data_IF_867171039686
#
_entry.id   IF_867171039686
#
_cell.length_a   1.000
_cell.length_b   1.000
_cell.length_c   1.000
_cell.angle_alpha   90.00
_cell.angle_beta   90.00
_cell.angle_gamma   90.00
#
_symmetry.space_group_name_H-M   'P 1'
#
loop_
_entity.id
_entity.type
_entity.pdbx_description
1 polymer ?
#
# COMPACT_ATOMS: atom_id res chain seq x y z
N UNK A 1 -10.09 8.69 -24.07
CA UNK A 1 -9.91 8.62 -22.93
C UNK A 1 -8.52 8.84 -22.78
N UNK A 2 -7.87 9.44 -22.27
CA UNK A 2 -6.60 10.49 -22.44
C UNK A 2 -5.39 9.38 -21.61
N UNK A 3 -4.09 9.27 -22.47
CA UNK A 3 -3.30 8.67 -22.46
C UNK A 3 -2.27 8.92 -21.58
N UNK A 4 -1.41 8.09 -20.66
CA UNK A 4 -0.87 8.11 -19.78
C UNK A 4 1.01 8.05 -20.35
N UNK A 5 1.55 8.89 -20.03
CA UNK A 5 3.02 8.60 -20.96
C UNK A 5 4.60 8.74 -19.71
N UNK A 6 4.82 7.98 -19.77
CA UNK A 6 6.15 8.78 -19.05
C UNK A 6 7.23 9.17 -19.54
N UNK A 7 7.48 10.09 -19.15
CA UNK A 7 9.03 10.88 -19.57
C UNK A 7 10.22 10.36 -19.62
N UNK A 8 10.66 10.32 -20.12
CA UNK A 8 12.32 9.64 -20.41
C UNK A 8 13.08 9.92 -19.85
N UNK A 9 13.27 10.81 -18.98
CA UNK A 9 13.89 11.46 -17.51
C UNK A 9 13.46 10.55 -16.70
N UNK A 10 14.39 10.14 -15.82
CA UNK A 10 14.08 9.97 -14.14
C UNK A 10 14.40 11.11 -13.56
N UNK A 11 13.98 10.94 -11.64
CA UNK A 11 14.20 12.23 -11.26
C UNK A 11 16.22 11.78 -10.99
N UNK A 12 16.77 12.72 -10.04
CA UNK A 12 18.39 12.08 -10.08
C UNK A 12 18.44 11.38 -8.90
N UNK A 13 17.44 11.15 -7.99
CA UNK A 13 17.49 10.07 -6.56
C UNK A 13 17.17 8.52 -7.46
N UNK A 14 15.73 8.76 -8.53
CA UNK A 14 15.77 7.46 -9.30
C UNK A 14 16.91 6.84 -9.62
N UNK A 15 17.30 7.76 -10.20
CA UNK A 15 19.03 7.73 -11.27
C UNK A 15 19.65 6.60 -10.25
N UNK A 16 20.01 7.33 -9.26
CA UNK A 16 20.96 7.44 -7.87
C UNK A 16 20.58 5.50 -7.44
N UNK A 17 19.15 5.63 -7.44
CA UNK A 17 19.07 3.88 -7.17
C UNK A 17 19.06 2.91 -8.26
N UNK A 18 19.25 3.46 -9.29
CA UNK A 18 19.85 2.55 -10.33
C UNK A 18 21.06 2.12 -10.90
N UNK A 19 21.99 3.36 -10.08
CA UNK A 19 23.64 2.59 -10.27
C UNK A 19 24.69 1.73 -9.75
N UNK A 20 23.82 0.84 -8.81
CA UNK A 20 24.12 -0.44 -8.32
C UNK A 20 23.81 -0.87 -9.27
N UNK A 21 22.59 -1.09 -10.33
CA UNK A 21 22.61 -2.23 -11.19
C UNK A 21 22.93 -2.37 -12.71
N UNK A 22 23.24 -0.73 -12.86
CA UNK A 22 24.02 -0.64 -14.22
C UNK A 22 25.12 -1.51 -14.84
N UNK A 23 26.01 -1.99 -14.46
CA UNK A 23 26.79 -3.03 -14.40
C UNK A 23 26.33 -3.96 -14.40
N UNK A 24 25.62 -5.03 -13.60
CA UNK A 24 24.71 -6.27 -13.86
C UNK A 24 23.47 -6.96 -15.18
N UNK A 25 22.85 -4.79 -15.69
CA UNK A 25 22.08 -5.33 -16.77
C UNK A 25 22.97 -4.80 -17.81
N UNK A 26 24.14 -4.18 -17.89
CA UNK A 26 24.79 -4.28 -19.20
C UNK A 26 25.90 -5.48 -19.58
N UNK A 27 25.69 -6.66 -18.42
CA UNK A 27 26.42 -7.44 -18.61
C UNK A 27 25.25 -8.79 -19.01
N UNK A 28 24.19 -8.76 -18.37
CA UNK A 28 23.11 -9.59 -18.94
C UNK A 28 22.07 -8.89 -19.46
N UNK A 29 22.16 -8.67 -21.06
CA UNK A 29 21.20 -8.26 -22.06
C UNK A 29 20.06 -8.34 -21.97
N UNK A 30 18.83 -8.08 -21.83
CA UNK A 30 17.21 -9.19 -21.99
C UNK A 30 17.47 -9.04 -20.49
N UNK A 31 18.00 -8.86 -18.93
CA UNK A 31 17.79 -9.45 -18.10
C UNK A 31 16.61 -8.50 -17.55
N UNK A 32 15.90 -8.80 -16.76
CA UNK A 32 14.64 -8.26 -15.85
C UNK A 32 15.37 -7.95 -14.55
N UNK A 33 14.82 -6.87 -13.92
CA UNK A 33 14.51 -6.38 -12.74
C UNK A 33 13.35 -6.02 -12.42
N UNK A 34 13.03 -6.19 -10.97
CA UNK A 34 11.66 -5.61 -9.71
C UNK A 34 12.62 -4.34 -9.48
N UNK A 35 11.02 -3.33 -9.39
CA UNK A 35 11.64 -2.59 -8.78
C UNK A 35 10.20 -1.87 -8.41
N UNK A 36 9.83 -0.58 -7.06
CA UNK A 36 8.56 -0.07 -6.56
C UNK A 36 9.17 1.20 -7.51
N UNK A 37 8.15 1.72 -8.01
CA UNK A 37 8.35 3.17 -8.93
C UNK A 37 6.70 4.08 -7.64
N UNK A 38 7.74 4.90 -7.63
CA UNK A 38 6.75 6.69 -7.25
C UNK A 38 6.69 7.44 -8.73
N UNK A 39 5.62 7.81 -9.25
CA UNK A 39 5.91 8.41 -10.24
C UNK A 39 4.75 9.84 -10.56
N UNK A 40 5.54 11.11 -10.55
CA UNK A 40 4.90 12.65 -10.21
C UNK A 40 4.18 12.90 -11.65
N UNK A 41 2.77 13.75 -12.05
CA UNK A 41 2.61 14.24 -12.86
C UNK A 41 3.77 15.45 -13.33
N UNK A 42 3.74 15.65 -14.42
CA UNK A 42 4.60 16.47 -15.25
C UNK A 42 3.91 17.65 -16.01
N UNK A 43 3.36 17.14 -17.17
CA UNK A 43 2.30 17.56 -18.07
C UNK A 43 1.56 16.87 -18.35
N UNK A 44 0.53 18.01 -18.56
CA UNK A 44 -0.96 17.74 -19.47
C UNK A 44 -0.97 17.99 -20.64
N UNK A 45 -1.20 17.75 -22.03
CA UNK A 45 -1.58 17.77 -23.30
C UNK A 45 -2.76 17.49 -23.44
N UNK A 46 -3.58 18.72 -23.87
CA UNK A 46 -5.00 18.90 -25.16
C UNK A 46 -4.69 18.87 -25.95
N UNK A 47 -4.90 18.32 -27.13
CA UNK A 47 -5.03 18.42 -28.25
C UNK A 47 -5.91 20.01 -28.55
N UNK A 48 -5.35 20.48 -29.69
CA UNK A 48 -6.80 22.06 -29.72
C UNK A 48 -8.16 21.06 -31.03
N UNK A 49 -9.17 22.20 -30.86
CA UNK A 49 -10.31 21.72 -31.65
C UNK A 49 -9.98 20.79 -32.98
N UNK A 50 -10.18 20.05 -33.52
CA UNK A 50 -9.86 19.69 -34.89
C UNK A 50 -8.74 18.94 -35.03
N UNK A 51 -7.34 19.01 -34.21
CA UNK A 51 -6.32 18.35 -34.43
C UNK A 51 -6.57 16.81 -34.23
N UNK A 52 -5.50 15.88 -34.96
CA UNK A 52 -5.35 14.48 -34.40
C UNK A 52 -4.73 14.57 -33.31
N UNK A 53 -5.22 14.23 -32.36
CA UNK A 53 -4.06 13.75 -31.09
C UNK A 53 -5.53 13.33 -30.01
N UNK A 54 -5.01 12.15 -29.13
CA UNK A 54 -5.65 11.98 -28.12
C UNK A 54 -5.05 13.19 -26.84
N UNK A 55 -5.99 13.32 -25.82
CA UNK A 55 -5.51 13.86 -24.65
C UNK A 55 -3.99 13.02 -23.75
N UNK A 56 -3.34 13.76 -23.76
CA UNK A 56 -2.25 12.98 -22.52
C UNK A 56 -2.08 13.39 -21.47
N UNK A 57 -1.64 12.79 -20.16
CA UNK A 57 -0.57 13.19 -19.35
C UNK A 57 0.70 12.73 -19.27
N UNK A 58 1.77 13.02 -19.15
CA UNK A 58 3.34 12.63 -18.90
C UNK A 58 3.49 12.68 -17.17
N UNK A 59 3.95 12.01 -17.18
CA UNK A 59 4.46 11.61 -15.96
C UNK A 59 5.88 11.24 -15.52
N UNK A 60 6.61 11.59 -14.42
CA UNK A 60 7.90 11.38 -14.04
C UNK A 60 7.95 10.34 -13.09
N UNK A 61 9.31 9.24 -13.23
CA UNK A 61 9.55 8.79 -12.00
C UNK A 61 10.08 9.21 -11.50
N UNK A 62 9.63 9.88 -10.09
CA UNK A 62 10.43 10.70 -8.70
C UNK A 62 10.93 9.36 -7.81
N UNK A 63 10.64 8.78 -7.41
CA UNK A 63 11.84 7.70 -6.15
C UNK A 63 11.37 6.39 -7.44
N UNK A 64 12.38 5.63 -6.94
CA UNK A 64 12.29 4.06 -7.04
C UNK A 64 13.54 3.22 -6.58
N UNK A 65 12.73 2.18 -5.99
CA UNK A 65 13.70 1.56 -5.04
C UNK A 65 13.74 -0.19 -5.65
N UNK A 66 14.99 -0.93 -5.98
CA UNK A 66 14.91 -2.19 -6.38
C UNK A 66 15.27 -2.99 -5.29
N UNK A 67 14.48 -4.03 -4.85
CA UNK A 67 14.49 -4.95 -3.88
C UNK A 67 15.69 -5.83 -3.41
N UNK A 68 16.12 -6.66 -2.53
CA UNK A 68 17.29 -7.20 -3.00
C UNK A 68 16.63 -8.34 -3.06
N UNK A 69 17.78 -9.47 -3.13
CA UNK A 69 17.56 -11.14 -3.12
C UNK A 69 16.65 -11.24 -2.35
N UNK A 70 16.41 -11.00 -0.53
CA UNK A 70 15.77 -11.31 0.40
C UNK A 70 14.02 -10.61 0.37
N UNK A 71 14.30 -9.45 0.09
CA UNK A 71 13.14 -8.73 -0.23
C UNK A 71 12.45 -9.14 -1.31
N UNK A 72 13.02 -9.80 -2.95
CA UNK A 72 12.12 -10.15 -3.87
C UNK A 72 10.87 -10.77 -3.98
N UNK A 73 10.88 -11.81 -2.93
CA UNK A 73 9.30 -12.59 -2.52
C UNK A 73 8.20 -11.96 -2.28
N UNK A 74 8.60 -10.88 -1.62
CA UNK A 74 7.24 -10.06 -0.70
C UNK A 74 6.40 -9.42 -1.59
N UNK A 75 7.64 -8.61 -2.59
CA UNK A 75 7.29 -7.63 -3.78
C UNK A 75 6.82 -7.90 -4.62
N UNK A 76 7.17 -9.34 -5.03
CA UNK A 76 5.87 -10.24 -5.92
C UNK A 76 4.87 -10.71 -5.77
N UNK A 77 4.77 -10.99 -4.04
CA UNK A 77 3.55 -11.05 -3.56
C UNK A 77 2.20 -9.89 -3.43
N UNK A 78 3.29 -8.91 -3.29
CA UNK A 78 2.20 -7.34 -2.93
C UNK A 78 1.88 -7.24 -5.09
N UNK A 79 2.37 -7.60 -5.54
CA UNK A 79 2.09 -7.32 -6.82
C UNK A 79 1.15 -8.43 -7.32
N UNK A 80 1.21 -9.15 -7.22
CA UNK A 80 -0.05 -10.67 -6.77
C UNK A 80 -0.98 -9.79 -6.86
N UNK A 81 -0.96 -9.77 -5.27
CA UNK A 81 -2.49 -8.74 -4.45
C UNK A 81 -2.78 -7.71 -5.27
N UNK A 82 -1.91 -7.22 -5.41
CA UNK A 82 -2.54 -5.69 -6.53
C UNK A 82 -3.16 -5.87 -7.51
N UNK A 83 -2.72 -7.27 -8.14
CA UNK A 83 -3.20 -7.14 -9.51
C UNK A 83 -4.46 -7.78 -9.49
N UNK A 84 -4.56 -9.07 -8.62
CA UNK A 84 -6.00 -9.57 -8.00
C UNK A 84 -6.88 -8.86 -7.78
N UNK A 85 -6.45 -7.69 -6.68
CA UNK A 85 -7.48 -6.64 -6.46
C UNK A 85 -8.19 -5.84 -8.11
N UNK A 86 -7.02 -5.38 -8.71
CA UNK A 86 -7.38 -4.68 -9.56
C UNK A 86 -8.40 -5.52 -11.05
N UNK A 87 -8.07 -7.27 -11.07
CA UNK A 87 -8.73 -7.87 -11.59
C UNK A 87 -10.09 -8.56 -11.55
N UNK A 88 -10.11 -8.40 -10.32
CA UNK A 88 -10.91 -8.79 -9.34
C UNK A 88 -12.91 -7.86 -9.67
N UNK A 89 -12.58 -6.55 -10.15
CA UNK A 89 -13.89 -6.09 -10.89
C UNK A 89 -14.44 -6.84 -12.14
N UNK A 90 -14.11 -7.66 -12.23
CA UNK A 90 -14.60 -8.45 -13.21
C UNK A 90 -15.40 -9.99 -13.23
N UNK A 91 -14.22 -10.80 -12.11
CA UNK A 91 -15.05 -11.43 -11.53
C UNK A 91 -15.95 -11.44 -10.19
N UNK A 92 -16.80 -10.71 -10.26
CA UNK A 92 -17.95 -10.51 -9.62
C UNK A 92 -18.74 -11.77 -10.65
N UNK A 93 -19.07 -13.16 -10.24
CA UNK A 93 -20.23 -13.78 -10.69
C UNK A 93 -21.52 -13.24 -9.92
N UNK A 94 -22.22 -12.13 -10.72
CA UNK A 94 -23.48 -11.70 -10.42
C UNK A 94 -24.79 -12.53 -10.24
N UNK A 95 -24.33 -13.89 -10.10
CA UNK A 95 -25.18 -15.61 -9.66
C UNK A 95 -24.87 -15.73 -8.65
N UNK A 96 -23.90 -16.03 -7.90
CA UNK A 96 -23.63 -16.82 -6.79
C UNK A 96 -22.78 -15.91 -5.69
N UNK A 97 -22.16 -15.03 -5.97
CA UNK A 97 -22.08 -13.41 -5.05
C UNK A 97 -20.58 -14.43 -4.10
N UNK A 98 -19.71 -15.01 -5.16
CA UNK A 98 -18.49 -16.23 -4.17
C UNK A 98 -17.57 -15.47 -4.89
N UNK A 99 -16.25 -15.39 -4.33
CA UNK A 99 -14.95 -14.95 -5.23
C UNK A 99 -13.93 -16.00 -5.45
N UNK A 100 -13.96 -16.48 -6.43
CA UNK A 100 -13.47 -17.28 -6.63
C UNK A 100 -11.71 -17.44 -6.85
N UNK A 101 -11.04 -17.73 -5.56
CA UNK A 101 -9.55 -17.68 -5.55
C UNK A 101 -9.00 -18.68 -5.78
N UNK A 102 -7.81 -19.00 -6.82
CA UNK A 102 -7.60 -19.95 -6.76
C UNK A 102 -6.45 -20.31 -5.78
N UNK A 103 -6.30 -22.01 -5.38
CA UNK A 103 -5.68 -22.17 -4.17
C UNK A 103 -4.47 -21.93 -4.14
N UNK A 104 -3.51 -21.19 -5.13
CA UNK A 104 -2.25 -20.59 -4.74
C UNK A 104 -2.32 -19.32 -4.31
N UNK A 105 -3.43 -18.50 -4.31
CA UNK A 105 -3.84 -17.23 -3.76
C UNK A 105 -4.18 -17.10 -2.62
N UNK A 106 -4.72 -18.13 -2.27
CA UNK A 106 -5.30 -18.61 -0.25
C UNK A 106 -4.07 -18.54 0.56
N UNK A 107 -3.38 -19.55 -0.09
CA UNK A 107 -1.76 -19.91 0.29
C UNK A 107 -1.07 -18.85 0.78
N UNK A 108 -0.71 -17.32 0.19
CA UNK A 108 -0.18 -16.43 -0.09
C UNK A 108 -0.39 -16.03 0.72
N UNK A 109 -2.32 -15.52 0.90
CA UNK A 109 -2.74 -14.37 1.49
C UNK A 109 -2.95 -14.72 3.34
N UNK A 110 -2.75 -16.25 3.50
CA UNK A 110 -2.69 -16.81 5.05
C UNK A 110 -1.71 -15.86 5.35
N UNK A 111 -0.55 -15.89 4.97
CA UNK A 111 0.74 -14.79 5.51
C UNK A 111 0.65 -13.67 5.27
N UNK A 112 -0.21 -13.26 5.06
CA UNK A 112 -0.37 -11.39 4.96
C UNK A 112 -1.65 -11.38 5.69
N UNK A 113 -2.82 -11.67 6.11
CA UNK A 113 -3.70 -11.42 7.03
C UNK A 113 -3.18 -11.90 8.29
N UNK A 114 -2.05 -11.86 8.78
CA UNK A 114 -1.57 -11.47 9.84
C UNK A 114 -0.38 -10.26 10.18
N UNK A 115 0.26 -10.19 9.25
CA UNK A 115 1.12 -8.93 8.96
C UNK A 115 -0.01 -7.75 8.90
N UNK A 116 -1.45 -7.83 8.03
CA UNK A 116 -2.44 -6.83 8.09
C UNK A 116 -2.84 -6.52 9.80
N UNK A 117 -3.25 -7.88 10.37
CA UNK A 117 -4.01 -7.65 11.57
C UNK A 117 -2.33 -7.02 12.77
N UNK A 118 -1.24 -7.41 12.74
CA UNK A 118 0.18 -7.20 13.06
C UNK A 118 -0.18 -5.30 13.48
N UNK A 119 -0.06 -5.00 12.23
CA UNK A 119 0.00 -3.88 11.21
C UNK A 119 -1.27 -2.80 12.14
N UNK A 120 -2.47 -3.05 12.07
CA UNK A 120 -3.44 -2.82 12.69
C UNK A 120 -3.54 -2.94 14.09
N UNK A 121 -3.15 -3.95 14.85
CA UNK A 121 -2.70 -3.85 16.18
C UNK A 121 -1.76 -2.78 16.52
N UNK A 122 -0.56 -2.71 15.89
CA UNK A 122 0.07 -1.60 16.48
C UNK A 122 -0.32 -0.08 16.04
N UNK A 123 -0.80 -0.03 14.91
CA UNK A 123 -1.81 1.46 14.63
C UNK A 123 -2.53 1.87 15.85
N UNK A 124 -3.23 1.17 16.32
CA UNK A 124 -3.92 1.24 17.22
C UNK A 124 -3.32 1.41 18.93
N UNK A 125 -2.15 0.56 18.94
CA UNK A 125 -2.12 0.73 20.27
C UNK A 125 -0.68 1.84 20.10
N UNK A 126 -0.46 2.66 18.94
CA UNK A 126 0.36 3.52 19.01
C UNK A 126 -0.36 4.58 19.38
N UNK A 127 -1.87 5.19 19.06
CA UNK A 127 -2.91 5.99 19.00
C UNK A 127 -3.06 6.26 20.45
N UNK A 128 -3.91 5.14 21.31
CA UNK A 128 -3.77 5.32 22.45
C UNK A 128 -2.62 5.09 23.56
N UNK A 129 -1.58 4.77 22.83
CA UNK A 129 -0.33 5.19 23.88
C UNK A 129 0.17 6.98 23.53
N UNK A 130 0.11 7.16 22.63
CA UNK A 130 0.10 8.86 22.50
C UNK A 130 -1.28 9.65 23.31
N UNK A 131 -2.79 9.35 23.36
CA UNK A 131 -3.88 9.72 23.89
C UNK A 131 -3.30 9.46 25.53
N UNK A 132 -2.83 7.90 26.23
CA UNK A 132 -2.34 8.14 27.17
C UNK A 132 -1.34 9.20 27.74
N UNK A 133 -0.04 9.44 27.12
CA UNK A 133 0.80 10.34 27.08
C UNK A 133 0.55 11.64 27.23
N UNK A 134 -0.53 12.23 26.41
CA UNK A 134 -1.28 13.72 26.06
C UNK A 134 -1.55 13.61 27.60
N UNK A 135 -2.63 13.03 28.13
CA UNK A 135 -3.38 12.98 29.84
C UNK A 135 -1.98 12.78 30.80
N UNK A 136 -1.19 12.33 30.23
CA UNK A 136 -0.46 12.04 31.72
C UNK A 136 0.85 13.72 31.77
N UNK A 137 1.17 14.61 30.46
CA UNK A 137 1.61 15.29 30.38
C UNK A 137 0.96 16.70 29.93
N UNK A 138 -0.55 16.49 30.40
CA UNK A 138 -1.50 17.76 30.23
C UNK A 138 -2.00 18.32 31.31
N UNK A 139 -3.17 19.10 31.41
CA UNK A 139 -4.00 20.02 32.56
C UNK A 139 -3.61 18.98 33.62
N UNK A 140 -3.87 19.87 34.51
CA UNK A 140 -4.34 19.02 35.98
C UNK A 140 -5.92 18.52 35.83
N UNK A 141 -6.32 17.46 35.82
CA UNK A 141 -7.70 16.94 35.64
C UNK A 141 -8.38 16.31 37.16
N UNK A 142 -9.60 17.03 36.89
CA UNK A 142 -10.09 16.29 38.51
C UNK A 142 -10.57 15.17 38.70
N UNK A 143 -11.11 13.99 39.24
CA UNK A 143 -10.73 13.01 39.50
C UNK A 143 -12.37 12.53 38.70
N UNK A 144 -12.95 13.35 37.96
CA UNK A 144 -14.17 13.10 37.12
C UNK A 144 -13.86 12.82 36.00
N UNK A 145 -12.90 13.96 35.57
CA UNK A 145 -12.13 13.91 34.16
C UNK A 145 -11.55 12.72 34.14
N UNK A 146 -10.37 12.35 34.90
CA UNK A 146 -9.27 10.85 34.93
C UNK A 146 -10.07 9.79 34.52
N UNK A 147 -11.47 9.84 35.51
CA UNK A 147 -12.52 8.34 35.16
C UNK A 147 -13.18 8.31 33.64
N UNK A 148 -13.36 9.19 33.30
CA UNK A 148 -13.84 10.00 31.94
C UNK A 148 -12.55 9.55 30.53
N UNK A 149 -11.76 9.81 30.84
CA UNK A 149 -10.36 10.01 30.07
C UNK A 149 -10.26 8.28 30.25
N UNK A 150 -10.04 7.07 31.23
CA UNK A 150 -9.56 6.66 31.67
C UNK A 150 -10.49 5.17 31.22
N UNK A 151 -11.97 5.63 30.84
CA UNK A 151 -12.92 4.72 30.15
C UNK A 151 -12.51 5.08 28.80
N UNK A 152 -12.30 6.32 28.15
CA UNK A 152 -12.36 6.32 26.86
C UNK A 152 -11.21 5.74 26.47
N UNK A 153 -10.07 5.80 27.09
CA UNK A 153 -9.26 4.64 26.61
C UNK A 153 -9.32 3.25 26.70
N UNK A 154 -10.10 2.96 28.14
CA UNK A 154 -10.39 0.99 27.84
C UNK A 154 -11.29 0.71 27.03
N UNK A 155 -12.48 1.64 26.43
CA UNK A 155 -13.06 1.68 25.54
C UNK A 155 -12.34 1.10 23.96
N UNK A 156 -11.36 2.43 24.14
CA UNK A 156 -10.95 2.26 22.88
C UNK A 156 -9.93 1.13 22.81
N UNK A 157 -9.14 0.47 23.59
CA UNK A 157 -8.30 -0.43 23.25
C UNK A 157 -9.51 -1.80 23.10
N UNK A 158 -10.63 -1.67 23.72
CA UNK A 158 -11.16 -3.08 23.95
C UNK A 158 -11.86 -3.07 22.37
N UNK A 159 -11.91 -2.01 21.81
CA UNK A 159 -12.54 -1.88 20.15
C UNK A 159 -11.22 -2.31 19.54
N UNK A 160 -10.32 -1.80 19.47
CA UNK A 160 -9.15 -2.54 18.75
C UNK A 160 -8.93 -4.16 18.98
N UNK A 161 -9.02 -4.39 19.98
CA UNK A 161 -9.04 -5.91 20.10
C UNK A 161 -10.39 -6.46 19.89
N UNK A 162 -11.26 -6.50 19.78
CA UNK A 162 -12.40 -6.69 18.86
C UNK A 162 -12.72 -7.03 17.88
N UNK A 163 -12.11 -5.73 17.17
CA UNK A 163 -12.54 -5.61 15.58
C UNK A 163 -11.18 -6.93 15.52
N UNK A 164 -10.42 -7.59 15.84
CA UNK A 164 -9.84 -8.72 15.63
C UNK A 164 -9.87 -10.14 15.52
N UNK A 165 -11.55 -10.11 16.18
CA UNK A 165 -12.03 -11.21 16.91
C UNK A 165 -13.17 -11.81 15.53
N UNK A 166 -13.81 -10.85 15.33
CA UNK A 166 -14.79 -10.64 14.29
C UNK A 166 -14.31 -11.29 12.83
N UNK A 167 -12.70 -10.74 12.79
CA UNK A 167 -12.16 -11.62 11.13
C UNK A 167 -11.78 -13.02 11.53
N UNK A 168 -12.29 -13.74 12.79
CA UNK A 168 -11.99 -15.26 12.55
C UNK A 168 -12.91 -15.72 13.13
N UNK A 169 -13.92 -15.48 13.09
CA UNK A 169 -15.39 -16.40 13.32
C UNK A 169 -15.99 -16.54 12.35
N UNK A 170 -15.89 -16.22 11.13
CA UNK A 170 -16.40 -16.90 10.02
C UNK A 170 -15.89 -18.26 9.18
N UNK A 171 -15.95 -19.43 10.45
CA UNK A 171 -16.19 -20.50 10.08
C UNK A 171 -16.85 -21.25 9.47
#
# INVERSE_FOLDING_TARGET
MPILKFDAKVSASAQEALEPHVRPMYDQPGGRRMAIIEFAHIERTEPAPNTEGKPSVRVRITGLEVPNRDQEGAIREAQRYLHLQRTAKGTFDDETGQLELSESTLRLTAGLLANIEVARLRAGLAHWREYAQRLVHGPDLTLSEVRHEMQALAEGLTAVLNTAQDTGDDT
#
